data_IF_014933327212
#
_entry.id   IF_014933327212
#
_cell.length_a   1.000
_cell.length_b   1.000
_cell.length_c   1.000
_cell.angle_alpha   90.00
_cell.angle_beta   90.00
_cell.angle_gamma   90.00
#
_symmetry.space_group_name_H-M   'P 1'
#
loop_
_entity.id
_entity.type
_entity.pdbx_description
1 polymer ?
#
# COMPACT_ATOMS: atom_id res chain seq x y z
N UNK A 1 8.41 18.17 -13.37
CA UNK A 1 7.74 17.33 -13.26
C UNK A 1 8.52 15.77 -13.37
N UNK A 2 9.90 16.17 -13.69
CA UNK A 2 10.88 14.99 -13.67
C UNK A 2 11.81 14.58 -13.33
N UNK A 3 12.46 15.56 -12.62
CA UNK A 3 13.60 15.75 -11.99
C UNK A 3 13.25 14.79 -10.15
N UNK A 4 12.61 13.69 -9.79
CA UNK A 4 12.80 13.21 -8.76
C UNK A 4 13.86 12.51 -8.24
N UNK A 5 13.41 13.28 -6.85
CA UNK A 5 14.10 12.58 -6.26
C UNK A 5 14.18 12.96 -4.17
N UNK A 6 12.69 12.87 -3.58
CA UNK A 6 12.54 14.17 -3.08
C UNK A 6 12.29 15.39 -2.18
N UNK A 7 11.44 15.81 -1.66
CA UNK A 7 11.13 17.32 -1.06
C UNK A 7 11.59 18.37 -1.62
N UNK A 8 10.67 19.16 -1.83
CA UNK A 8 11.18 20.12 -2.49
C UNK A 8 9.74 20.44 -3.38
N UNK A 9 10.03 21.43 -4.94
CA UNK A 9 9.32 22.00 -5.80
C UNK A 9 8.61 20.70 -6.76
N UNK A 10 9.63 19.60 -6.40
CA UNK A 10 8.67 18.49 -7.04
C UNK A 10 8.39 17.17 -6.52
N UNK A 11 7.51 17.82 -5.36
CA UNK A 11 6.68 16.84 -3.94
C UNK A 11 5.26 16.66 -4.63
N UNK A 12 4.89 16.85 -5.56
CA UNK A 12 3.54 16.51 -6.43
C UNK A 12 2.80 16.61 -5.23
N UNK A 13 2.44 17.88 -4.23
CA UNK A 13 1.50 18.04 -3.01
C UNK A 13 0.19 17.51 -3.60
N UNK A 14 -0.53 16.33 -2.73
CA UNK A 14 -1.58 16.28 -2.74
C UNK A 14 -1.70 14.71 -3.77
N UNK A 15 -0.76 13.90 -4.24
CA UNK A 15 -0.56 12.68 -5.20
C UNK A 15 -0.01 11.66 -4.31
N UNK A 16 -0.35 10.52 -4.19
CA UNK A 16 0.00 9.31 -3.01
C UNK A 16 0.08 9.97 -2.06
N UNK A 17 -1.32 10.48 -1.20
CA UNK A 17 -2.00 10.92 0.24
C UNK A 17 -3.17 10.17 0.51
N UNK A 18 -3.15 10.16 1.85
CA UNK A 18 -4.10 10.20 2.56
C UNK A 18 -4.61 11.50 2.99
N UNK A 19 -5.74 11.79 3.12
CA UNK A 19 -6.55 13.11 2.71
C UNK A 19 -7.93 13.36 3.81
N UNK A 20 -7.89 14.01 5.07
CA UNK A 20 -9.29 14.75 5.98
C UNK A 20 -9.72 15.69 4.83
N UNK A 21 -10.86 14.98 4.54
CA UNK A 21 -11.69 16.15 3.84
C UNK A 21 -13.07 16.91 5.41
N UNK A 22 -13.44 18.07 4.96
CA UNK A 22 -14.84 18.18 5.43
C UNK A 22 -15.45 18.10 4.71
N UNK A 23 -16.73 17.52 4.91
CA UNK A 23 -17.70 17.10 4.14
C UNK A 23 -18.65 17.94 4.05
N UNK A 24 -18.80 18.98 4.97
CA UNK A 24 -20.46 20.52 4.73
C UNK A 24 -19.00 21.63 3.77
N UNK A 25 -17.86 21.54 4.01
CA UNK A 25 -17.07 23.08 3.38
C UNK A 25 -16.03 22.71 2.41
N UNK A 26 -15.49 21.36 1.94
CA UNK A 26 -14.67 20.63 1.32
C UNK A 26 -13.51 21.39 1.09
N UNK A 27 -13.21 21.87 2.81
CA UNK A 27 -12.01 21.86 3.24
C UNK A 27 -11.28 20.92 3.96
N UNK A 28 -9.93 21.19 3.17
CA UNK A 28 -9.03 19.81 3.93
C UNK A 28 -7.88 20.23 4.61
N UNK A 29 -8.64 19.64 5.98
CA UNK A 29 -7.85 19.91 7.51
C UNK A 29 -6.41 19.50 7.51
N UNK A 30 -6.09 18.23 6.93
CA UNK A 30 -4.44 18.03 6.57
C UNK A 30 -4.92 16.42 5.48
N UNK A 31 -2.95 16.60 5.16
CA UNK A 31 -3.27 15.50 4.55
C UNK A 31 -1.63 14.74 4.98
N UNK A 32 -1.64 13.69 4.92
CA UNK A 32 0.05 12.94 4.68
C UNK A 32 0.37 12.21 3.69
N UNK A 33 1.30 12.69 2.82
CA UNK A 33 1.91 12.33 1.73
C UNK A 33 2.85 10.90 2.37
N UNK A 34 2.41 10.03 1.73
CA UNK A 34 2.81 8.00 1.20
C UNK A 34 4.35 8.30 0.76
N UNK A 35 4.16 8.88 -0.25
CA UNK A 35 5.63 8.92 -1.67
C UNK A 35 5.98 9.75 -2.48
N UNK A 36 6.26 11.24 -1.52
CA UNK A 36 6.58 12.53 -2.07
C UNK A 36 7.05 12.31 -3.57
N UNK A 37 6.67 13.14 -4.45
CA UNK A 37 7.73 12.81 -5.76
C UNK A 37 7.39 11.50 -6.08
N UNK A 38 6.67 10.68 -5.82
CA UNK A 38 6.06 9.59 -6.21
C UNK A 38 6.51 8.70 -7.72
N UNK A 39 7.61 8.26 -8.00
CA UNK A 39 8.35 7.35 -9.54
C UNK A 39 7.83 6.14 -9.97
N UNK A 40 6.87 5.72 -8.61
CA UNK A 40 6.61 3.99 -8.75
C UNK A 40 5.26 3.54 -9.11
N UNK A 41 4.31 4.73 -9.53
CA UNK A 41 2.95 4.38 -9.14
C UNK A 41 2.43 3.72 -8.12
N UNK A 42 2.83 4.33 -7.01
CA UNK A 42 2.17 3.91 -5.49
C UNK A 42 1.33 4.39 -4.96
N UNK A 43 0.03 4.85 -5.41
CA UNK A 43 -1.07 5.52 -5.27
C UNK A 43 -1.62 4.77 -4.05
N UNK A 44 -2.13 5.70 -3.09
CA UNK A 44 -2.33 5.91 -1.46
C UNK A 44 -3.26 5.60 -1.87
N UNK A 45 -4.68 4.84 -2.34
CA UNK A 45 -6.13 5.09 -3.02
C UNK A 45 -6.68 4.31 -1.74
N UNK A 46 -6.65 3.45 -1.40
CA UNK A 46 -6.29 2.29 -0.53
C UNK A 46 -7.50 2.40 0.61
N UNK A 47 -8.35 2.01 1.33
CA UNK A 47 -9.20 2.32 1.99
C UNK A 47 -8.87 2.78 3.26
N UNK A 48 -9.22 4.07 3.75
CA UNK A 48 -8.45 4.42 4.92
C UNK A 48 -9.44 3.58 6.13
N UNK A 49 -8.72 2.89 7.05
CA UNK A 49 -9.79 2.25 8.56
C UNK A 49 -9.72 2.96 9.29
N UNK A 50 -10.35 2.88 10.61
CA UNK A 50 -9.82 3.74 11.90
C UNK A 50 -9.97 2.66 12.63
N UNK A 51 -9.21 2.97 13.22
CA UNK A 51 -9.27 2.09 14.83
C UNK A 51 -8.63 2.85 16.19
N UNK A 52 -8.61 2.46 17.72
CA UNK A 52 -8.00 3.11 18.57
C UNK A 52 -6.97 2.16 18.49
N UNK A 53 -5.92 2.93 18.32
CA UNK A 53 -4.43 2.12 19.15
C UNK A 53 -4.17 2.64 20.38
N UNK A 54 -3.66 1.83 21.41
CA UNK A 54 -3.10 3.18 22.48
C UNK A 54 -3.73 3.85 23.02
N UNK A 55 -5.03 3.99 22.89
CA UNK A 55 -5.97 5.56 22.73
C UNK A 55 -5.86 6.52 22.23
N UNK A 56 -5.07 6.77 21.03
CA UNK A 56 -4.95 7.49 20.00
C UNK A 56 -5.93 6.63 18.81
N UNK A 57 -6.78 7.48 17.82
CA UNK A 57 -8.13 7.41 17.14
C UNK A 57 -6.72 7.54 15.31
N UNK A 58 -6.52 6.51 15.09
CA UNK A 58 -5.60 6.23 14.00
C UNK A 58 -5.92 5.76 12.90
N UNK A 59 -6.12 6.47 11.76
CA UNK A 59 -5.85 6.01 10.23
C UNK A 59 -4.90 5.15 10.15
N UNK A 60 -5.31 3.36 9.65
CA UNK A 60 -4.77 2.52 9.56
C UNK A 60 -4.83 2.15 7.43
N UNK A 61 -4.02 2.59 7.11
CA UNK A 61 -3.90 1.81 5.44
C UNK A 61 -2.95 1.33 4.92
N UNK A 62 -3.00 0.17 4.62
CA UNK A 62 -1.90 -0.66 3.87
C UNK A 62 -2.39 -0.33 2.33
N UNK A 63 -1.26 -0.03 2.05
CA UNK A 63 -0.96 0.00 0.66
C UNK A 63 -0.19 -0.36 -0.43
N UNK A 64 -0.03 0.06 -1.48
CA UNK A 64 1.12 -0.61 -2.23
C UNK A 64 2.33 -0.68 -2.41
N UNK A 65 2.73 0.58 -1.53
CA UNK A 65 4.33 0.31 -1.11
C UNK A 65 4.98 -0.86 -0.10
N UNK A 66 4.45 -1.35 0.18
CA UNK A 66 4.66 -2.70 1.09
C UNK A 66 4.53 -2.78 1.99
N UNK A 67 4.34 -1.38 3.05
CA UNK A 67 4.09 -0.67 4.07
C UNK A 67 2.29 -0.77 4.78
N UNK A 68 2.26 -0.63 6.14
CA UNK A 68 0.53 -0.13 6.73
C UNK A 68 1.06 0.84 7.20
N UNK A 69 0.02 2.08 7.13
CA UNK A 69 0.81 3.80 7.01
C UNK A 69 -0.13 3.70 8.51
N UNK A 70 0.34 4.27 9.74
CA UNK A 70 -0.55 4.79 10.66
C UNK A 70 -0.28 6.26 10.73
N UNK A 71 -1.50 6.85 10.59
CA UNK A 71 -1.48 8.52 11.02
C UNK A 71 -2.52 8.83 11.70
N UNK A 72 -1.98 9.69 13.10
CA UNK A 72 -3.34 10.02 13.68
C UNK A 72 -4.59 10.69 12.98
N UNK A 73 -5.86 10.43 13.08
CA UNK A 73 -7.10 10.44 12.40
C UNK A 73 -7.74 12.01 12.48
N UNK A 74 -6.76 12.75 13.70
CA UNK A 74 -7.41 14.26 13.92
C UNK A 74 -6.55 15.31 13.13
N UNK A 75 -5.31 14.64 13.31
CA UNK A 75 -3.97 15.69 13.22
C UNK A 75 -3.29 15.27 11.66
N UNK A 76 -3.91 14.25 11.10
CA UNK A 76 -2.48 13.94 10.15
C UNK A 76 -1.44 13.61 10.21
N UNK A 77 -0.76 13.41 11.58
CA UNK A 77 0.47 13.53 12.18
C UNK A 77 0.76 11.67 11.73
N UNK A 78 1.96 11.81 11.37
CA UNK A 78 2.67 10.11 11.12
C UNK A 78 2.60 9.65 12.35
N UNK A 79 2.50 8.32 12.71
CA UNK A 79 2.48 8.01 13.81
C UNK A 79 3.80 6.36 13.36
N UNK A 80 3.37 5.67 12.62
CA UNK A 80 4.17 4.70 11.69
C UNK A 80 3.80 4.25 10.45
N UNK A 81 5.03 3.32 10.03
CA UNK A 81 5.07 2.61 8.36
C UNK A 81 5.29 1.28 8.76
N UNK A 82 4.64 0.31 9.19
CA UNK A 82 4.83 -1.02 9.57
C UNK A 82 4.93 -1.98 8.18
N UNK A 83 6.12 -2.74 7.75
CA UNK A 83 6.49 -3.42 6.79
C UNK A 83 4.97 -4.50 6.53
N UNK A 84 4.31 -5.12 5.80
CA UNK A 84 3.69 -5.76 5.66
C UNK A 84 4.34 -6.82 4.20
N UNK A 85 4.37 -6.44 3.49
CA UNK A 85 5.74 -7.49 2.18
C UNK A 85 6.59 -7.75 2.90
N UNK A 86 6.75 -8.83 2.35
CA UNK A 86 8.32 -9.55 2.21
C UNK A 86 9.02 -8.96 1.31
N UNK A 87 8.88 -8.29 0.79
CA UNK A 87 9.86 -7.91 -0.07
C UNK A 87 9.92 -6.42 -0.46
N UNK A 88 10.36 -5.40 0.18
CA UNK A 88 10.53 -3.74 -0.52
C UNK A 88 12.33 -3.37 -1.27
N UNK A 89 12.54 -2.53 -2.41
CA UNK A 89 13.48 -2.82 -2.85
C UNK A 89 13.41 -1.27 -2.99
N UNK A 90 12.27 -0.47 -2.95
CA UNK A 90 12.25 0.98 -3.58
C UNK A 90 12.65 2.35 -2.23
N UNK A 91 12.23 1.51 -0.93
CA UNK A 91 13.11 2.04 0.36
C UNK A 91 13.04 1.18 1.48
N UNK A 92 14.22 1.37 2.67
CA UNK A 92 14.10 0.39 3.98
C UNK A 92 13.20 0.67 4.51
N UNK A 93 11.97 1.69 4.51
CA UNK A 93 11.33 2.04 5.49
C UNK A 93 11.04 3.35 5.50
N UNK A 94 10.42 4.11 6.94
CA UNK A 94 10.15 5.37 6.83
C UNK A 94 10.50 6.09 8.27
N UNK A 95 11.26 7.62 7.73
CA UNK A 95 12.14 8.41 8.97
C UNK A 95 11.22 8.61 10.29
N UNK A 96 11.47 9.50 10.83
CA UNK A 96 10.57 10.10 12.15
C UNK A 96 9.88 11.25 11.60
N UNK A 97 9.78 11.80 10.68
CA UNK A 97 8.74 12.67 10.03
C UNK A 97 7.68 12.04 9.16
N UNK A 98 7.73 10.47 9.29
CA UNK A 98 7.00 10.11 8.07
C UNK A 98 7.83 10.11 6.37
N UNK A 99 8.73 10.38 6.43
CA UNK A 99 9.30 10.40 5.23
C UNK A 99 9.97 9.04 4.63
N UNK A 100 9.66 8.53 3.28
CA UNK A 100 10.38 7.29 3.20
C UNK A 100 12.21 7.85 2.71
N UNK A 101 12.82 6.70 3.12
CA UNK A 101 14.25 6.19 3.39
C UNK A 101 14.67 5.38 1.61
N UNK A 102 14.79 6.03 1.16
CA UNK A 102 14.90 5.80 -0.31
C UNK A 102 16.31 4.68 -0.54
N UNK A 103 15.95 3.78 -0.82
CA UNK A 103 16.76 2.83 -1.47
C UNK A 103 16.94 2.26 -2.47
N UNK A 104 16.52 2.53 -3.24
CA UNK A 104 16.68 2.28 -5.36
C UNK A 104 16.45 4.37 -5.47
N UNK A 105 17.61 4.27 -6.40
CA UNK A 105 18.14 5.31 -6.94
C UNK A 105 17.04 5.43 -8.50
N UNK A 106 16.33 6.97 -8.43
CA UNK A 106 15.67 6.97 -9.87
C UNK A 106 16.98 6.57 -11.50
N UNK A 107 16.97 5.21 -12.04
CA UNK A 107 17.09 5.22 -13.16
C UNK A 107 16.90 6.05 -14.35
N UNK A 108 18.20 6.19 -15.04
CA UNK A 108 17.89 7.36 -16.30
C UNK A 108 17.17 6.70 -17.57
N UNK A 109 16.32 7.74 -18.07
CA UNK A 109 15.39 7.35 -18.79
C UNK A 109 15.91 6.02 -19.88
N UNK A 110 15.27 5.22 -20.17
CA UNK A 110 15.61 3.69 -21.03
C UNK A 110 16.41 2.88 -20.33
N UNK A 111 16.69 3.25 -19.15
CA UNK A 111 16.94 2.26 -18.14
C UNK A 111 16.17 1.63 -17.53
N UNK A 112 16.52 0.41 -17.74
CA UNK A 112 15.80 -0.79 -16.92
C UNK A 112 15.93 -1.27 -15.45
N UNK A 113 15.13 -1.60 -14.49
CA UNK A 113 15.41 -1.66 -13.16
C UNK A 113 14.40 -2.73 -12.69
N UNK A 114 14.61 -3.33 -11.94
CA UNK A 114 13.48 -4.64 -10.79
C UNK A 114 13.25 -3.99 -9.90
N UNK A 115 11.78 -3.34 -9.59
CA UNK A 115 11.16 -3.15 -8.40
C UNK A 115 10.73 -3.60 -7.82
N UNK A 116 10.35 -3.74 -6.21
CA UNK A 116 9.37 -4.49 -5.63
C UNK A 116 9.07 -3.33 -4.46
N UNK A 117 7.36 -3.46 -3.90
CA UNK A 117 6.54 -4.48 -5.03
C UNK A 117 6.37 -3.74 -6.32
N UNK A 118 5.97 -4.53 -7.80
CA UNK A 118 5.23 -3.52 -8.40
C UNK A 118 4.59 -2.69 -8.38
N UNK A 119 4.03 -2.52 -9.58
CA UNK A 119 3.02 -1.36 -9.73
C UNK A 119 1.81 -1.38 -9.03
N UNK A 120 1.43 -3.23 -9.14
CA UNK A 120 0.28 -3.21 -8.69
C UNK A 120 0.38 -3.12 -7.08
N UNK A 121 1.39 -3.16 -6.30
CA UNK A 121 1.59 -3.14 -4.94
C UNK A 121 1.67 -4.24 -4.37
N UNK A 122 2.18 -3.91 -2.95
CA UNK A 122 1.68 -5.48 -1.84
C UNK A 122 -0.02 -5.64 -1.38
N UNK A 123 -0.67 -4.23 -1.25
CA UNK A 123 -1.83 -4.01 -1.20
C UNK A 123 -2.79 -2.72 -2.57
N UNK A 124 -3.45 -3.58 -3.27
CA UNK A 124 -4.15 -2.92 -4.39
C UNK A 124 -5.48 -1.53 -3.67
N UNK A 125 -6.60 -2.12 -4.72
CA UNK A 125 -7.59 -1.47 -4.66
C UNK A 125 -8.64 -2.40 -3.60
N UNK A 126 -8.39 -3.70 -3.28
CA UNK A 126 -9.23 -5.02 -2.73
C UNK A 126 -9.04 -4.64 -0.97
N UNK A 127 -10.11 -4.50 -0.68
CA UNK A 127 -10.04 -3.98 1.01
C UNK A 127 -9.59 -4.89 1.97
N UNK A 128 -8.83 -4.25 2.43
CA UNK A 128 -8.11 -4.93 3.87
C UNK A 128 -9.41 -4.77 5.22
N UNK A 129 -9.43 -5.21 5.93
CA UNK A 129 -10.19 -5.68 7.28
C UNK A 129 -9.22 -5.54 8.81
N UNK A 130 -10.31 -4.60 9.87
CA UNK A 130 -9.63 -4.72 10.64
C UNK A 130 -10.47 -5.45 12.07
N UNK A 131 -10.07 -6.48 12.85
CA UNK A 131 -10.60 -7.38 13.85
C UNK A 131 -10.64 -6.31 15.25
N UNK A 132 -11.46 -5.90 15.70
CA UNK A 132 -10.93 -5.26 17.27
C UNK A 132 -11.07 -6.34 18.27
N UNK A 133 -11.65 -7.28 18.07
CA UNK A 133 -11.65 -8.63 19.06
C UNK A 133 -10.31 -9.17 19.17
N UNK A 134 -9.50 -9.56 17.43
CA UNK A 134 -8.46 -10.40 17.63
C UNK A 134 -7.41 -9.49 17.49
N UNK A 135 -6.80 -7.82 17.66
CA UNK A 135 -6.08 -6.79 17.86
C UNK A 135 -5.69 -6.68 16.40
N UNK A 136 -6.07 -7.03 15.59
CA UNK A 136 -5.66 -7.64 14.14
C UNK A 136 -6.32 -6.71 12.30
N UNK A 137 -5.29 -6.74 12.02
CA UNK A 137 -5.90 -6.19 10.24
C UNK A 137 -5.59 -7.03 9.52
N UNK A 138 -5.97 -7.61 8.58
CA UNK A 138 -6.41 -8.59 7.41
C UNK A 138 -6.24 -7.96 5.90
N UNK A 139 -5.58 -8.19 5.39
CA UNK A 139 -4.40 -7.87 4.11
C UNK A 139 -4.70 -8.91 2.89
N UNK A 140 -5.03 -8.43 1.90
CA UNK A 140 -5.49 -9.00 0.85
C UNK A 140 -4.24 -9.12 0.21
N UNK A 141 -3.19 -9.46 -0.14
CA UNK A 141 -1.52 -8.95 -0.30
C UNK A 141 -1.34 -9.58 -1.67
N UNK A 142 -0.31 -9.09 -2.61
CA UNK A 142 0.44 -9.96 -3.67
C UNK A 142 1.64 -9.31 -3.48
N UNK A 143 2.75 -10.61 -3.59
CA UNK A 143 4.18 -10.47 -3.91
C UNK A 143 4.59 -10.79 -5.05
N UNK A 144 5.23 -9.51 -5.82
CA UNK A 144 5.82 -9.38 -7.26
C UNK A 144 6.22 -8.15 -7.17
N UNK A 145 7.61 -8.51 -8.23
CA UNK A 145 8.16 -7.42 -9.15
C UNK A 145 7.50 -7.05 -10.28
N UNK A 146 8.02 -6.03 -10.69
CA UNK A 146 8.02 -5.34 -11.93
C UNK A 146 9.52 -4.83 -12.45
N UNK A 147 9.65 -5.10 -13.84
CA UNK A 147 10.83 -3.96 -14.83
C UNK A 147 10.06 -3.05 -14.90
N UNK A 148 10.85 -2.13 -15.03
CA UNK A 148 10.84 -1.00 -15.25
C UNK A 148 11.57 0.13 -15.67
N UNK A 149 11.21 0.76 -16.40
CA UNK A 149 12.37 2.24 -16.99
C UNK A 149 11.26 3.53 -17.41
N UNK A 150 11.76 4.46 -17.13
CA UNK A 150 11.48 5.77 -17.94
C UNK A 150 11.31 5.77 -18.96
N UNK A 151 10.32 6.39 -19.81
CA UNK A 151 10.61 6.71 -21.19
C UNK A 151 10.14 8.52 -21.19
N UNK A 152 10.98 8.57 -22.42
CA UNK A 152 10.10 10.09 -22.74
C UNK A 152 8.60 10.34 -22.65
N UNK A 153 8.16 10.81 -21.91
CA UNK A 153 6.76 11.07 -22.53
C UNK A 153 6.36 11.89 -23.47
N UNK A 154 5.28 11.80 -24.34
CA UNK A 154 4.95 12.42 -25.22
C UNK A 154 3.38 12.50 -25.28
N UNK A 155 3.23 13.98 -25.11
CA UNK A 155 1.88 14.38 -24.89
C UNK A 155 1.27 14.37 -26.38
N UNK A 156 -0.03 13.34 -26.59
CA UNK A 156 0.02 13.46 -27.29
C UNK A 156 -1.64 12.93 -27.00
N UNK A 157 -2.83 14.06 -27.76
CA UNK A 157 -3.93 14.19 -27.26
C UNK A 157 -4.40 12.64 -27.35
N UNK A 158 -5.52 12.10 -26.67
CA UNK A 158 -5.96 11.04 -26.93
C UNK A 158 -5.52 9.59 -26.56
N UNK A 159 -3.60 9.60 -26.19
CA UNK A 159 -3.31 8.90 -26.57
C UNK A 159 -2.89 8.99 -24.97
N UNK A 160 -2.95 7.34 -24.58
CA UNK A 160 -2.44 7.28 -22.77
C UNK A 160 -0.71 7.05 -23.16
N UNK A 161 0.03 8.07 -21.98
CA UNK A 161 1.07 8.07 -21.85
C UNK A 161 0.94 7.86 -20.19
N UNK A 162 2.21 6.61 -19.90
CA UNK A 162 3.00 6.67 -18.32
C UNK A 162 4.06 7.48 -18.27
N UNK A 163 4.73 8.01 -19.16
CA UNK A 163 6.33 7.94 -19.11
C UNK A 163 6.98 7.17 -18.51
N UNK A 164 6.39 6.01 -18.86
CA UNK A 164 7.33 4.95 -18.55
C UNK A 164 7.06 4.01 -19.02
N UNK A 165 7.72 2.38 -19.38
CA UNK A 165 7.35 1.23 -19.49
C UNK A 165 7.96 0.26 -18.84
N UNK A 166 6.48 -0.72 -18.18
CA UNK A 166 6.65 -1.75 -17.02
C UNK A 166 6.11 -3.04 -17.52
N UNK A 167 7.12 -4.15 -17.27
CA UNK A 167 5.99 -5.64 -17.00
C UNK A 167 6.16 -6.42 -15.81
N UNK A 168 5.08 -7.08 -14.91
CA UNK A 168 5.11 -7.38 -13.74
C UNK A 168 5.47 -8.31 -14.08
N UNK A 169 6.41 -9.33 -13.19
CA UNK A 169 7.56 -9.81 -13.54
C UNK A 169 6.84 -11.45 -12.74
N UNK A 170 6.73 -12.48 -14.25
CA UNK A 170 6.36 -14.07 -13.18
C UNK A 170 6.56 -14.61 -12.38
N UNK A 171 5.92 -15.15 -11.34
CA UNK A 171 6.69 -16.23 -10.33
C UNK A 171 6.37 -15.12 -9.14
N UNK A 172 5.04 -14.34 -8.86
CA UNK A 172 4.39 -13.12 -7.49
C UNK A 172 3.07 -14.93 -7.35
N UNK A 173 2.67 -14.47 -6.11
CA UNK A 173 1.96 -14.37 -5.45
C UNK A 173 0.65 -13.66 -5.26
N UNK A 174 -0.47 -14.65 -5.17
CA UNK A 174 -1.34 -14.26 -4.06
C UNK A 174 -1.28 -14.28 -2.60
N UNK A 175 -1.22 -13.24 -1.35
CA UNK A 175 -0.29 -13.67 -0.11
C UNK A 175 -1.76 -13.09 0.64
N UNK A 176 -2.58 -13.76 1.56
CA UNK A 176 -3.89 -13.60 2.34
C UNK A 176 -3.18 -13.06 3.74
N UNK A 177 -3.26 -12.27 4.55
CA UNK A 177 -2.34 -12.65 5.68
C UNK A 177 -3.06 -11.28 6.79
N UNK A 178 -3.10 -12.00 7.94
CA UNK A 178 -3.46 -11.17 9.01
C UNK A 178 -1.50 -10.68 10.08
N UNK A 179 -2.35 -9.59 10.56
CA UNK A 179 -0.88 -8.40 10.74
C UNK A 179 -1.84 -8.19 12.49
N UNK A 180 -1.08 -8.04 13.47
CA UNK A 180 -1.32 -7.23 14.44
C UNK A 180 -0.98 -5.69 14.11
N UNK A 181 -2.10 -5.27 15.13
CA UNK A 181 -2.46 -3.91 14.74
C UNK A 181 -1.38 -2.80 15.64
N UNK A 182 -0.16 -3.56 16.22
CA UNK A 182 -0.21 -2.39 17.21
C UNK A 182 1.84 -2.62 16.57
N UNK A 183 2.14 -3.95 16.05
CA UNK A 183 3.64 -3.89 16.01
C UNK A 183 3.76 -4.62 14.47
N UNK A 184 2.66 -4.96 13.80
CA UNK A 184 2.60 -5.68 12.58
C UNK A 184 3.06 -7.21 12.17
N UNK A 185 3.22 -7.22 13.24
CA UNK A 185 3.72 -8.94 13.32
C UNK A 185 2.70 -10.10 12.64
N UNK A 186 2.94 -10.34 11.40
CA UNK A 186 2.08 -11.32 11.12
C UNK A 186 1.94 -12.95 11.78
N UNK A 187 0.54 -13.18 11.49
CA UNK A 187 0.15 -14.24 12.49
C UNK A 187 -0.37 -15.63 11.76
N UNK A 188 -0.60 -15.20 10.77
CA UNK A 188 -0.60 -15.99 9.74
C UNK A 188 -1.06 -15.77 8.45
N UNK A 189 -1.18 -16.57 7.45
CA UNK A 189 -1.26 -16.22 5.99
C UNK A 189 -1.51 -17.52 5.17
N UNK A 190 -2.25 -17.28 3.76
CA UNK A 190 -2.71 -18.22 3.03
C UNK A 190 -1.62 -17.83 1.79
N UNK A 191 -1.20 -18.47 0.73
CA UNK A 191 -0.30 -18.46 -0.16
C UNK A 191 -0.87 -18.82 -1.24
N UNK A 192 -0.95 -18.44 -2.80
CA UNK A 192 -1.75 -19.16 -3.78
C UNK A 192 -0.22 -18.77 -4.83
N UNK A 193 -0.13 -20.24 -5.09
CA UNK A 193 1.58 -19.77 -5.86
C UNK A 193 1.05 -19.38 -7.57
N UNK A 194 0.28 -17.79 -7.91
CA UNK A 194 -0.39 -17.57 -8.92
C UNK A 194 -0.28 -16.60 -8.81
N UNK A 195 0.38 -15.33 -9.30
CA UNK A 195 -0.20 -14.00 -9.61
C UNK A 195 -1.52 -13.71 -9.48
N UNK A 196 -2.28 -12.92 -8.45
CA UNK A 196 -3.47 -12.54 -8.40
C UNK A 196 -3.87 -11.81 -7.36
N UNK A 197 -4.72 -10.84 -7.54
CA UNK A 197 -5.50 -9.97 -6.27
C UNK A 197 -7.11 -10.93 -5.45
N UNK A 198 -6.91 -10.76 -4.26
CA UNK A 198 -7.96 -11.17 -3.99
C UNK A 198 -9.35 -10.16 -3.83
N UNK A 199 -10.34 -10.56 -3.66
CA UNK A 199 -11.08 -9.46 -3.69
C UNK A 199 -11.87 -8.82 -2.34
N UNK A 200 -11.15 -8.83 -1.46
CA UNK A 200 -10.93 -7.92 -0.28
C UNK A 200 -11.17 -9.03 0.65
N UNK A 201 -10.83 -8.52 2.19
CA UNK A 201 -10.95 -9.28 3.32
C UNK A 201 -12.27 -8.91 4.30
N UNK A 202 -12.80 -9.82 4.56
CA UNK A 202 -13.72 -9.76 5.80
C UNK A 202 -13.49 -10.19 7.10
N UNK A 203 -13.79 -9.74 7.98
CA UNK A 203 -14.15 -10.66 9.49
C UNK A 203 -15.23 -10.05 10.77
N UNK A 204 -15.19 -11.19 11.41
CA UNK A 204 -16.57 -11.31 12.18
C UNK A 204 -15.92 -11.40 13.22
N UNK A 205 -17.23 -10.94 14.09
CA UNK A 205 -17.23 -11.31 15.38
C UNK A 205 -16.78 -12.49 16.41
N UNK A 206 -17.50 -13.37 15.13
CA UNK A 206 -17.13 -14.82 15.20
C UNK A 206 -16.39 -15.98 14.89
N UNK A 207 -15.24 -15.17 15.27
CA UNK A 207 -13.71 -14.89 14.37
C UNK A 207 -13.91 -16.28 13.26
N UNK A 208 -14.46 -15.63 12.23
CA UNK A 208 -14.16 -16.03 11.18
C UNK A 208 -13.63 -14.68 10.21
N UNK A 209 -12.71 -15.07 9.03
CA UNK A 209 -12.47 -14.19 8.26
C UNK A 209 -12.27 -14.67 6.81
N UNK A 210 -13.20 -14.46 5.98
CA UNK A 210 -13.38 -14.61 4.69
C UNK A 210 -12.41 -13.53 3.35
N UNK A 211 -12.20 -14.01 2.18
CA UNK A 211 -12.44 -13.69 1.26
C UNK A 211 -12.04 -14.17 -0.45
N UNK A 212 -12.24 -13.75 -1.06
CA UNK A 212 -12.45 -14.52 -2.88
C UNK A 212 -10.92 -14.29 -3.17
N UNK A 213 -10.22 -15.65 -3.20
CA UNK A 213 -9.22 -15.39 -4.25
C UNK A 213 -9.24 -15.36 -5.79
N UNK A 214 -8.32 -14.40 -6.59
CA UNK A 214 -8.38 -14.28 -7.70
C UNK A 214 -9.16 -15.62 -8.50
N UNK A 215 -8.31 -16.88 -8.37
CA UNK A 215 -8.94 -18.23 -9.12
C UNK A 215 -10.54 -18.61 -8.81
N UNK A 216 -11.49 -17.51 -8.30
CA UNK A 216 -12.63 -17.59 -8.15
C UNK A 216 -13.40 -18.70 -6.46
N UNK A 217 -12.51 -19.22 -5.59
CA UNK A 217 -12.44 -19.28 -4.64
C UNK A 217 -12.91 -18.82 -3.44
N UNK A 218 -13.86 -19.27 -2.63
CA UNK A 218 -14.17 -18.11 -1.62
C UNK A 218 -13.44 -18.70 0.06
N UNK A 219 -12.48 -18.37 0.47
CA UNK A 219 -12.18 -18.87 1.66
C UNK A 219 -12.74 -18.31 2.55
N UNK A 220 -13.05 -19.09 3.99
CA UNK A 220 -13.61 -18.79 4.93
C UNK A 220 -12.59 -19.54 6.11
N UNK A 221 -11.72 -18.93 6.90
CA UNK A 221 -10.92 -19.52 8.17
C UNK A 221 -11.29 -18.82 9.45
N UNK A 222 -10.62 -19.20 10.42
CA UNK A 222 -10.46 -18.64 11.69
C UNK A 222 -9.87 -17.79 11.76
N UNK A 223 -10.23 -16.41 12.39
CA UNK A 223 -9.64 -15.39 12.22
C UNK A 223 -8.25 -14.87 12.73
N UNK A 224 -7.96 -16.00 14.00
CA UNK A 224 -6.58 -15.77 14.67
C UNK A 224 -6.12 -16.67 14.31
N UNK A 225 -6.29 -18.00 13.51
CA UNK A 225 -5.30 -18.65 13.60
C UNK A 225 -5.08 -19.16 12.05
N UNK A 226 -5.55 -18.49 11.06
CA UNK A 226 -5.86 -18.61 9.46
C UNK A 226 -6.31 -20.38 9.02
N UNK A 227 -6.85 -20.89 10.06
CA UNK A 227 -7.22 -22.57 10.02
C UNK A 227 -8.50 -22.64 9.07
#
# INVERSE_FOLDING_TARGET
ERDGAGAGDMANEGAAAIVAVNTDTGEVPWRYTVVPGDPWDYDAMQTPMLANIDGVRTVVQPNKTGYTHYVDARTGNYIAALQHADRINWAKGYDSNGLPIWDHPIPPEGETVEIWPSLLGSVNMSPAAINPNTGMVYLPRREASMSYAFEKVQIVSNVRNLGATFEVLPGGSEVNSAHSLTDGTEMWRHTVGMDGDAGGMLTTAGNLTAWASQGGVVHVVNATTGE
#
